data_IF_773078552359
#
_entry.id   IF_773078552359
#
_cell.length_a   1.000
_cell.length_b   1.000
_cell.length_c   1.000
_cell.angle_alpha   90.00
_cell.angle_beta   90.00
_cell.angle_gamma   90.00
#
_symmetry.space_group_name_H-M   'P 1'
#
loop_
_entity.id
_entity.type
_entity.pdbx_description
1 polymer ?
#
# COMPACT_ATOMS: atom_id res chain seq x y z
N UNK A 1 -21.23 -8.64 21.39
CA UNK A 1 -21.01 -8.71 22.75
C UNK A 1 -20.11 -10.34 21.99
N UNK A 2 -18.68 -9.62 22.50
CA UNK A 2 -17.38 -10.49 21.94
C UNK A 2 -18.21 -12.22 21.97
N UNK A 3 -17.60 -12.74 20.69
CA UNK A 3 -17.72 -14.27 20.50
C UNK A 3 -17.06 -15.00 20.05
N UNK A 4 -16.50 -16.48 20.32
CA UNK A 4 -15.63 -16.87 19.22
C UNK A 4 -15.81 -18.04 19.02
N UNK A 5 -15.46 -18.67 17.92
CA UNK A 5 -16.02 -19.50 16.96
C UNK A 5 -14.67 -20.67 16.40
N UNK A 6 -15.15 -21.94 16.82
CA UNK A 6 -13.79 -22.97 16.34
C UNK A 6 -14.54 -23.30 14.47
N UNK A 7 -13.40 -23.10 13.92
CA UNK A 7 -13.28 -22.78 12.90
C UNK A 7 -12.73 -24.30 12.05
N UNK A 8 -12.19 -24.67 12.65
CA UNK A 8 -11.57 -26.53 12.24
C UNK A 8 -13.14 -27.22 12.48
N UNK A 9 -14.17 -26.82 12.67
CA UNK A 9 -15.05 -27.36 12.51
C UNK A 9 -16.07 -26.66 11.26
N UNK A 10 -16.50 -27.63 10.66
CA UNK A 10 -17.62 -27.07 9.29
C UNK A 10 -18.26 -26.02 9.80
N UNK A 11 -19.18 -26.77 11.21
CA UNK A 11 -20.15 -25.77 11.53
C UNK A 11 -20.34 -24.75 12.04
N UNK A 12 -19.44 -24.56 13.28
CA UNK A 12 -18.66 -23.65 13.76
C UNK A 12 -18.16 -22.66 12.73
N UNK A 13 -17.49 -22.83 11.82
CA UNK A 13 -17.19 -22.12 10.55
C UNK A 13 -18.02 -21.67 10.14
N UNK A 14 -18.85 -21.96 9.74
CA UNK A 14 -20.20 -21.60 8.72
C UNK A 14 -20.79 -20.24 9.99
N UNK A 15 -21.49 -20.92 10.96
CA UNK A 15 -21.84 -19.91 12.09
C UNK A 15 -21.19 -18.37 12.16
N UNK A 16 -19.63 -18.64 12.38
CA UNK A 16 -18.68 -17.87 12.47
C UNK A 16 -18.67 -16.69 11.35
N UNK A 17 -18.36 -17.49 10.51
CA UNK A 17 -18.76 -16.43 9.36
C UNK A 17 -19.20 -15.42 8.88
N UNK A 18 -21.03 -16.41 9.35
CA UNK A 18 -22.18 -15.06 9.18
C UNK A 18 -22.16 -14.50 9.91
N UNK A 19 -22.05 -14.60 10.93
CA UNK A 19 -21.46 -13.93 12.18
C UNK A 19 -20.34 -12.53 12.28
N UNK A 20 -19.07 -13.09 11.28
CA UNK A 20 -18.23 -11.91 11.02
C UNK A 20 -18.58 -11.38 9.91
N UNK A 21 -19.48 -11.67 8.96
CA UNK A 21 -20.12 -11.07 7.71
C UNK A 21 -20.88 -10.34 8.34
N UNK A 22 -21.85 -10.22 9.20
CA UNK A 22 -22.78 -9.53 9.73
C UNK A 22 -22.09 -8.14 10.70
N UNK A 23 -20.81 -8.22 11.86
CA UNK A 23 -19.79 -7.73 12.23
C UNK A 23 -19.55 -6.75 11.34
N UNK A 24 -18.84 -6.95 9.91
CA UNK A 24 -18.60 -6.23 9.08
C UNK A 24 -19.21 -5.37 8.69
N UNK A 25 -20.55 -5.94 8.63
CA UNK A 25 -21.36 -4.85 7.90
C UNK A 25 -21.84 -3.96 8.72
N UNK A 26 -21.67 -4.49 9.83
CA UNK A 26 -22.22 -3.41 11.60
C UNK A 26 -20.72 -2.31 11.33
N UNK A 27 -20.01 -2.36 10.99
CA UNK A 27 -18.45 -1.48 10.69
C UNK A 27 -17.66 -2.03 12.53
N UNK A 28 -18.10 -3.14 12.76
CA UNK A 28 -17.00 -3.51 14.00
C UNK A 28 -15.95 -4.30 13.65
N UNK A 29 -15.29 -4.66 14.21
CA UNK A 29 -14.08 -5.52 14.04
C UNK A 29 -13.90 -7.13 14.11
N UNK A 30 -13.60 -8.19 13.69
CA UNK A 30 -13.33 -9.12 13.64
C UNK A 30 -11.78 -9.74 13.53
N UNK A 31 -11.78 -10.80 14.37
CA UNK A 31 -10.44 -11.19 13.98
C UNK A 31 -10.35 -12.89 13.33
N UNK A 32 -9.56 -13.36 12.84
CA UNK A 32 -9.40 -14.18 11.95
C UNK A 32 -8.07 -14.64 11.61
N UNK A 33 -8.20 -15.75 11.09
CA UNK A 33 -6.33 -15.97 10.93
C UNK A 33 -6.12 -15.29 9.49
N UNK A 34 -4.59 -15.71 9.00
CA UNK A 34 -4.17 -15.17 7.80
C UNK A 34 -3.08 -16.85 8.18
N UNK A 35 -2.59 -17.16 6.57
CA UNK A 35 -1.07 -17.97 6.37
C UNK A 35 -0.08 -17.64 6.93
N UNK A 36 -0.12 -16.45 7.61
CA UNK A 36 1.21 -15.81 8.82
C UNK A 36 1.18 -15.69 9.63
N UNK A 37 0.49 -15.01 10.22
CA UNK A 37 -0.59 -15.08 11.88
C UNK A 37 -1.81 -14.35 11.91
N UNK A 38 -2.97 -13.99 13.02
CA UNK A 38 -3.58 -13.84 12.84
C UNK A 38 -3.85 -12.15 12.69
N UNK A 39 -5.01 -12.15 11.69
CA UNK A 39 -5.44 -10.45 11.66
C UNK A 39 -6.73 -10.10 12.42
N UNK A 40 -6.64 -8.78 12.66
CA UNK A 40 -7.47 -7.72 13.20
C UNK A 40 -8.16 -7.11 11.73
N UNK A 41 -9.42 -7.38 11.88
CA UNK A 41 -10.17 -6.80 10.55
C UNK A 41 -10.58 -6.12 10.23
N UNK A 42 -11.23 -5.16 9.08
CA UNK A 42 -12.08 -4.47 9.22
C UNK A 42 -12.93 -3.82 7.66
N UNK A 43 -13.86 -3.09 7.38
CA UNK A 43 -14.28 -2.74 6.46
C UNK A 43 -12.94 -1.97 5.64
N UNK A 44 -13.01 -2.27 4.50
CA UNK A 44 -12.08 -1.31 3.87
C UNK A 44 -12.65 -0.10 3.50
N UNK A 45 -13.97 0.16 3.54
CA UNK A 45 -14.71 1.21 2.51
C UNK A 45 -15.35 2.14 3.70
N UNK A 46 -14.74 1.74 5.35
CA UNK A 46 -15.40 2.15 5.93
C UNK A 46 -14.27 2.86 6.82
N UNK A 47 -14.33 4.38 7.01
CA UNK A 47 -13.53 5.03 7.58
C UNK A 47 -13.41 5.11 9.31
N UNK A 48 -14.97 5.05 9.49
CA UNK A 48 -15.03 4.65 11.22
C UNK A 48 -14.48 3.02 11.80
N UNK A 49 -14.68 1.98 10.75
CA UNK A 49 -14.40 0.41 10.93
C UNK A 49 -12.70 0.47 11.26
N UNK A 50 -12.11 0.95 9.75
CA UNK A 50 -10.94 1.18 9.90
C UNK A 50 -10.27 2.15 11.29
N UNK A 51 -10.71 3.26 11.53
CA UNK A 51 -10.44 4.00 12.67
C UNK A 51 -10.35 3.11 14.19
N UNK A 52 -11.97 2.25 14.25
CA UNK A 52 -11.59 1.27 15.09
C UNK A 52 -10.53 0.44 15.54
N UNK A 53 -10.13 -0.07 14.02
CA UNK A 53 -8.81 -1.46 14.02
C UNK A 53 -8.01 -0.71 13.78
N UNK A 54 -7.51 0.46 13.81
CA UNK A 54 -6.12 1.45 14.24
C UNK A 54 -6.31 1.70 15.77
N UNK A 55 -7.35 2.48 16.53
CA UNK A 55 -7.59 2.55 17.90
C UNK A 55 -7.50 1.10 18.37
N UNK A 56 -7.97 0.06 18.42
CA UNK A 56 -7.69 -0.93 19.14
C UNK A 56 -6.30 -1.77 18.94
N UNK A 57 -5.73 -1.49 17.56
CA UNK A 57 -3.94 -1.65 18.07
C UNK A 57 -2.86 -0.50 18.88
N UNK A 58 -3.88 0.72 19.60
CA UNK A 58 -2.92 2.31 19.63
C UNK A 58 -1.67 2.29 18.14
N UNK A 59 -2.46 2.76 17.33
CA UNK A 59 -2.34 2.80 16.18
C UNK A 59 -2.11 4.54 15.62
N UNK A 60 -1.15 5.16 15.29
CA UNK A 60 -1.74 6.63 14.11
C UNK A 60 -1.72 6.32 13.09
N UNK A 61 -2.73 7.02 12.41
CA UNK A 61 -2.96 6.93 11.33
C UNK A 61 -1.20 6.85 10.22
N UNK A 62 -0.41 7.21 10.57
CA UNK A 62 0.55 6.74 9.33
C UNK A 62 1.13 5.58 9.29
N UNK A 63 0.48 4.65 9.88
CA UNK A 63 0.85 3.00 9.13
C UNK A 63 -0.49 2.39 8.54
N UNK A 64 -0.92 2.96 7.74
CA UNK A 64 -1.85 2.21 7.15
C UNK A 64 -2.17 0.60 6.87
N UNK A 65 -3.39 0.02 7.37
CA UNK A 65 -2.97 -1.11 7.14
C UNK A 65 -3.18 -1.90 5.61
N UNK A 66 -2.47 -3.15 5.36
CA UNK A 66 -2.79 -3.45 3.94
C UNK A 66 -4.29 -3.74 3.85
N UNK A 67 -4.98 -3.97 2.85
CA UNK A 67 -6.19 -4.47 2.32
C UNK A 67 -6.05 -5.57 1.98
N UNK A 68 -6.74 -6.90 2.41
CA UNK A 68 -6.75 -8.10 1.91
C UNK A 68 -7.76 -8.53 0.97
N UNK A 69 -7.76 -9.31 -0.06
CA UNK A 69 -8.71 -9.12 -0.91
C UNK A 69 -8.94 -10.55 -1.78
N UNK A 70 -10.04 -10.84 -2.06
CA UNK A 70 -10.23 -12.35 -2.27
C UNK A 70 -10.41 -13.25 -3.19
N UNK A 71 -9.75 -12.42 -4.65
CA UNK A 71 -9.58 -12.96 -5.58
C UNK A 71 -8.87 -11.88 -6.68
N UNK A 72 -7.81 -12.64 -7.71
CA UNK A 72 -6.95 -11.47 -8.17
C UNK A 72 -7.44 -10.47 -9.09
N UNK A 73 -8.70 -10.52 -9.19
CA UNK A 73 -9.64 -9.92 -10.63
C UNK A 73 -10.66 -8.83 -9.37
N UNK A 74 -9.97 -8.45 -8.12
CA UNK A 74 -10.40 -7.76 -7.58
C UNK A 74 -9.14 -6.10 -7.46
N UNK A 75 -8.12 -6.71 -7.86
CA UNK A 75 -7.45 -5.81 -7.75
C UNK A 75 -7.47 -4.30 -8.77
N UNK A 76 -7.86 -4.77 -10.37
CA UNK A 76 -9.08 -3.89 -11.17
C UNK A 76 -9.68 -2.80 -10.27
N UNK A 77 -10.73 -3.35 -9.61
CA UNK A 77 -11.40 -2.05 -9.00
C UNK A 77 -11.07 -1.43 -7.75
N UNK A 78 -9.36 -1.53 -7.14
CA UNK A 78 -9.00 -1.23 -6.06
C UNK A 78 -7.69 -0.13 -6.39
N UNK A 79 -6.94 -0.35 -7.67
CA UNK A 79 -5.75 0.11 -7.98
C UNK A 79 -5.62 0.55 -9.54
N UNK A 80 -5.22 2.01 -9.50
CA UNK A 80 -4.96 2.26 -10.97
C UNK A 80 -3.38 2.37 -11.74
N UNK A 81 -3.57 2.25 -12.61
CA UNK A 81 -2.23 2.19 -13.28
C UNK A 81 -1.05 0.83 -13.05
N UNK A 82 -1.51 0.05 -12.98
CA UNK A 82 -1.57 -1.14 -12.49
C UNK A 82 -0.25 -2.02 -13.74
N UNK A 83 0.35 -1.93 -13.41
CA UNK A 83 1.62 -3.00 -14.80
C UNK A 83 2.02 -3.61 -15.29
N UNK A 84 1.72 -4.58 -16.49
CA UNK A 84 2.22 -6.03 -16.72
C UNK A 84 3.02 -6.64 -15.65
N UNK A 85 4.19 -5.57 -14.97
CA UNK A 85 5.29 -6.62 -14.24
C UNK A 85 4.55 -6.98 -13.04
N UNK A 86 3.96 -5.84 -12.26
CA UNK A 86 3.25 -6.12 -10.97
C UNK A 86 2.32 -7.61 -11.16
N UNK A 87 0.88 -7.18 -12.42
CA UNK A 87 0.68 -8.50 -12.64
C UNK A 87 0.94 -9.86 -12.81
N UNK A 88 1.68 -9.82 -13.24
CA UNK A 88 3.04 -11.32 -13.07
C UNK A 88 3.51 -11.38 -11.83
N UNK A 89 3.52 -10.99 -11.09
CA UNK A 89 3.73 -10.63 -9.96
C UNK A 89 2.73 -11.42 -8.83
N UNK A 90 1.67 -10.71 -8.85
CA UNK A 90 0.40 -11.28 -8.12
C UNK A 90 -0.04 -12.53 -8.59
N UNK A 91 -0.14 -12.84 -10.13
CA UNK A 91 -0.71 -13.91 -10.88
C UNK A 91 0.63 -15.38 -10.29
N UNK A 92 1.44 -15.25 -9.85
CA UNK A 92 2.15 -15.90 -9.42
C UNK A 92 2.92 -16.09 -7.93
N UNK A 93 1.85 -14.86 -6.95
CA UNK A 93 2.49 -15.62 -5.65
C UNK A 93 0.83 -14.72 -4.55
N UNK A 94 -0.02 -14.48 -5.71
CA UNK A 94 -1.34 -14.38 -4.96
C UNK A 94 -2.11 -16.08 -5.16
N UNK A 95 -2.54 -16.32 -4.08
CA UNK A 95 -2.67 -16.80 -2.74
C UNK A 95 -1.31 -16.59 -2.36
N UNK A 96 -0.76 -15.71 -1.22
CA UNK A 96 0.26 -16.02 -0.29
C UNK A 96 0.92 -14.86 0.16
N UNK A 97 2.83 -15.07 0.17
CA UNK A 97 3.40 -14.30 0.96
C UNK A 97 3.78 -12.83 0.76
N UNK A 98 2.58 -12.15 -0.61
CA UNK A 98 3.31 -11.58 -1.02
C UNK A 98 2.26 -9.83 -1.20
N UNK A 99 2.77 -8.90 -1.08
CA UNK A 99 2.15 -7.32 -0.91
C UNK A 99 2.43 -6.72 -1.57
N UNK A 100 1.85 -6.00 -2.79
CA UNK A 100 2.05 -5.04 -3.65
C UNK A 100 1.15 -3.80 -3.12
N UNK A 101 2.12 -2.67 -3.15
CA UNK A 101 1.68 -1.13 -2.79
C UNK A 101 1.02 -0.79 -4.38
N UNK A 102 0.11 -0.27 -4.77
CA UNK A 102 -0.31 0.46 -6.21
C UNK A 102 -0.99 2.18 -5.70
N UNK A 103 -1.26 2.71 -6.83
CA UNK A 103 -2.04 3.89 -6.57
C UNK A 103 -3.08 3.48 -6.21
N UNK A 104 -3.91 4.02 -5.53
CA UNK A 104 -5.41 3.55 -4.92
C UNK A 104 -6.36 4.30 -6.42
N UNK A 105 -7.25 3.50 -6.39
CA UNK A 105 -8.24 3.77 -7.54
C UNK A 105 -8.70 4.76 -7.27
N UNK A 106 -9.17 6.32 -7.70
CA UNK A 106 -9.47 7.35 -7.62
C UNK A 106 -10.91 7.88 -7.50
N UNK A 107 -11.29 6.96 -7.52
CA UNK A 107 -13.07 6.50 -7.34
C UNK A 107 -13.72 5.91 -6.03
N UNK A 108 -12.97 5.19 -5.54
CA UNK A 108 -13.21 4.75 -4.12
C UNK A 108 -13.14 6.03 -2.98
N UNK A 109 -13.79 6.01 -2.35
CA UNK A 109 -13.78 6.79 -0.93
C UNK A 109 -13.81 5.63 0.01
N UNK A 110 -12.42 6.04 0.67
CA UNK A 110 -12.02 4.87 1.51
C UNK A 110 -11.01 5.70 2.39
N UNK A 111 -10.77 5.72 3.62
CA UNK A 111 -9.86 6.45 5.00
C UNK A 111 -9.25 4.80 5.29
N UNK A 112 -8.28 4.35 4.60
CA UNK A 112 -7.34 3.45 5.69
C UNK A 112 -6.23 4.27 6.44
N UNK A 113 -5.93 5.73 6.67
CA UNK A 113 -5.15 6.12 6.93
C UNK A 113 -4.40 7.28 6.35
N UNK A 114 -2.83 7.34 6.87
CA UNK A 114 -2.10 8.47 5.74
C UNK A 114 -1.33 7.76 4.31
N UNK A 115 -2.09 7.21 3.31
CA UNK A 115 -1.66 6.38 2.31
C UNK A 115 -1.27 7.35 1.30
N UNK A 116 -1.09 8.28 1.31
CA UNK A 116 -0.64 9.13 0.38
C UNK A 116 -1.14 8.61 -1.27
N UNK A 117 -2.73 8.14 -1.00
CA UNK A 117 -3.07 7.82 -2.48
C UNK A 117 -2.16 6.85 -3.06
N UNK A 118 -2.00 5.80 -1.88
CA UNK A 118 -1.38 4.72 -2.40
C UNK A 118 -2.38 3.41 -1.86
N UNK A 119 -2.21 2.35 -2.29
CA UNK A 119 -3.15 0.83 -1.31
C UNK A 119 -1.97 -0.27 -1.20
N UNK A 120 -1.92 -1.04 -0.72
CA UNK A 120 -1.15 -2.15 -0.39
C UNK A 120 -2.11 -3.44 -0.26
N UNK A 121 -1.97 -4.03 -1.28
CA UNK A 121 -2.94 -4.71 -1.36
C UNK A 121 -2.05 -6.52 -1.31
N UNK A 122 -3.07 -7.63 -1.15
CA UNK A 122 -2.43 -9.07 -0.77
C UNK A 122 -4.19 -10.00 -1.13
N UNK A 123 -3.63 -11.08 -1.65
CA UNK A 123 -4.72 -12.34 -1.35
C UNK A 123 -3.88 -13.13 -0.69
N UNK A 124 -4.31 -13.14 0.65
CA UNK A 124 -3.58 -14.21 1.57
C UNK A 124 -3.56 -16.09 1.30
N UNK A 125 -3.24 -16.54 1.51
CA UNK A 125 -3.21 -18.29 1.39
C UNK A 125 -3.53 -18.80 2.82
N UNK A 126 -4.72 -18.42 3.28
CA UNK A 126 -5.96 -19.01 3.95
C UNK A 126 -7.44 -19.48 3.76
N UNK A 127 -7.68 -20.44 4.05
CA UNK A 127 -9.06 -21.04 3.28
C UNK A 127 -10.30 -19.90 3.70
N UNK A 128 -10.21 -19.55 5.75
CA UNK A 128 -10.94 -19.01 6.48
C UNK A 128 -10.93 -17.63 5.96
N UNK A 129 -10.22 -17.41 5.58
CA UNK A 129 -9.40 -15.72 5.44
C UNK A 129 -10.33 -15.49 4.12
N UNK A 130 -10.12 -16.07 2.87
CA UNK A 130 -10.55 -16.25 2.01
C UNK A 130 -12.02 -16.68 1.38
N UNK A 131 -13.13 -17.30 2.30
CA UNK A 131 -14.12 -17.56 2.58
C UNK A 131 -14.60 -16.05 3.39
N UNK A 132 -14.12 -15.69 4.13
CA UNK A 132 -14.61 -14.50 4.82
C UNK A 132 -14.53 -13.33 3.59
N UNK A 133 -13.44 -13.12 3.22
CA UNK A 133 -13.11 -12.03 2.53
C UNK A 133 -14.40 -12.22 1.00
N UNK A 134 -14.98 -13.61 0.48
CA UNK A 134 -15.74 -13.65 -0.46
C UNK A 134 -17.09 -13.68 -0.11
N UNK A 135 -17.72 -13.31 0.91
CA UNK A 135 -18.50 -13.22 1.89
C UNK A 135 -18.60 -11.27 1.95
N UNK A 136 -17.54 -10.63 2.24
CA UNK A 136 -17.68 -9.52 2.95
C UNK A 136 -16.82 -8.74 1.47
N UNK A 137 -16.00 -8.90 0.77
CA UNK A 137 -15.71 -7.91 -0.04
C UNK A 137 -14.20 -7.78 0.50
N UNK A 138 -13.51 -6.96 0.31
CA UNK A 138 -12.07 -6.42 0.71
C UNK A 138 -12.14 -6.14 1.67
N UNK A 139 -10.75 -6.34 2.60
CA UNK A 139 -11.06 -5.78 4.41
C UNK A 139 -9.59 -5.38 4.82
N UNK A 140 -9.53 -4.31 5.43
CA UNK A 140 -8.43 -3.52 5.67
C UNK A 140 -7.76 -4.61 7.07
N UNK A 141 -6.76 -5.13 6.90
CA UNK A 141 -6.48 -6.30 7.88
C UNK A 141 -5.25 -5.74 8.81
N UNK A 142 -4.73 -5.69 9.55
CA UNK A 142 -3.34 -5.78 10.78
C UNK A 142 -3.37 -7.36 11.13
N UNK A 143 -1.69 -7.47 12.15
CA UNK A 143 -1.79 -8.56 12.47
C UNK A 143 -2.68 -7.84 14.45
N UNK A 144 -3.13 -9.16 14.41
CA UNK A 144 -4.19 -9.11 16.09
C UNK A 144 -3.22 -9.17 16.88
N UNK A 145 -2.54 -7.94 17.26
CA UNK A 145 -1.49 -7.49 18.52
C UNK A 145 -1.98 -5.63 18.50
N UNK A 146 -1.81 -5.96 19.89
CA UNK A 146 -1.43 -4.26 20.67
C UNK A 146 -0.11 -3.94 20.10
N UNK A 147 0.34 -2.65 19.28
CA UNK A 147 1.53 -1.87 19.43
C UNK A 147 2.92 -2.26 19.81
N UNK A 148 3.66 -3.08 19.74
CA UNK A 148 4.79 -3.18 20.50
C UNK A 148 4.73 -4.60 21.53
N UNK A 149 3.23 -5.58 21.21
CA UNK A 149 3.25 -6.75 21.79
C UNK A 149 3.83 -7.98 20.32
N UNK A 150 3.85 -8.76 20.67
CA UNK A 150 4.31 -10.13 20.04
C UNK A 150 2.71 -10.65 18.91
N UNK A 151 2.93 -11.04 17.49
CA UNK A 151 1.42 -10.83 16.63
C UNK A 151 1.10 -12.47 17.68
N UNK A 152 -0.17 -12.46 17.08
CA UNK A 152 -0.92 -13.70 17.97
C UNK A 152 -1.00 -14.62 17.09
N UNK A 153 -0.65 -16.12 17.32
CA UNK A 153 -0.68 -17.17 16.42
C UNK A 153 -1.95 -17.76 16.66
N UNK A 154 -2.72 -17.80 17.56
CA UNK A 154 -4.11 -17.86 17.83
C UNK A 154 -5.20 -16.94 17.94
N UNK A 155 -6.49 -17.17 17.76
CA UNK A 155 -7.54 -16.60 18.50
C UNK A 155 -7.96 -16.05 19.73
N UNK A 156 -7.40 -17.25 20.62
CA UNK A 156 -7.46 -17.06 22.34
C UNK A 156 -6.34 -16.22 22.54
N UNK A 157 -5.31 -16.36 21.71
CA UNK A 157 -3.65 -14.84 22.29
C UNK A 157 -4.55 -13.60 21.63
N UNK A 158 -5.17 -13.76 20.50
CA UNK A 158 -5.49 -12.43 20.06
C UNK A 158 -6.75 -11.68 21.14
N UNK A 159 -7.81 -12.51 20.95
CA UNK A 159 -8.79 -12.23 22.56
C UNK A 159 -8.16 -11.61 23.60
N UNK A 160 -6.98 -12.48 23.88
CA UNK A 160 -6.17 -11.50 25.56
C UNK A 160 -5.41 -10.56 25.26
N UNK A 161 -5.07 -9.68 23.80
CA UNK A 161 -4.47 -8.89 23.98
C UNK A 161 -6.02 -7.66 23.27
N UNK A 162 -6.97 -7.77 22.49
CA UNK A 162 -7.61 -6.85 21.92
C UNK A 162 -9.22 -7.08 22.48
N UNK A 163 -9.46 -8.48 23.37
CA UNK A 163 -10.91 -8.69 23.92
C UNK A 163 -12.17 -8.01 23.54
N UNK A 164 -12.90 -6.75 24.21
CA UNK A 164 -13.78 -6.29 23.23
C UNK A 164 -13.68 -5.45 22.82
N UNK A 165 -12.70 -5.24 21.96
CA UNK A 165 -12.64 -4.39 20.45
C UNK A 165 -13.11 -4.76 19.60
N UNK A 166 -13.06 -6.22 19.56
CA UNK A 166 -13.38 -6.99 18.16
C UNK A 166 -14.99 -7.99 18.84
N UNK A 167 -16.15 -8.15 17.79
CA UNK A 167 -16.78 -8.92 17.50
C UNK A 167 -16.86 -10.08 17.97
N UNK A 168 -16.26 -10.56 17.02
CA UNK A 168 -15.92 -12.27 16.83
C UNK A 168 -14.45 -12.63 16.60
N UNK A 169 -14.46 -13.80 17.00
CA UNK A 169 -12.54 -14.60 16.63
C UNK A 169 -13.38 -15.68 15.81
N UNK A 170 -12.94 -16.07 14.83
CA UNK A 170 -12.59 -16.69 14.36
C UNK A 170 -11.43 -17.72 14.43
N UNK A 171 -11.46 -19.02 15.15
CA UNK A 171 -9.98 -20.11 15.64
C UNK A 171 -9.89 -20.70 14.57
N UNK A 172 -8.99 -20.08 13.89
CA UNK A 172 -8.87 -21.62 12.64
C UNK A 172 -7.61 -22.53 12.82
N UNK A 173 -6.92 -22.16 13.97
CA UNK A 173 -6.07 -23.01 14.84
C UNK A 173 -4.86 -22.45 14.85
N UNK A 174 -3.43 -22.88 14.77
CA UNK A 174 -2.14 -21.95 15.51
C UNK A 174 -1.87 -22.07 13.90
N UNK A 175 -1.01 -20.34 13.63
CA UNK A 175 -0.47 -19.88 12.63
C UNK A 175 1.10 -19.66 13.11
N UNK A 176 1.80 -19.69 12.05
CA UNK A 176 1.96 -20.33 11.14
C UNK A 176 1.19 -21.72 10.64
N UNK A 177 0.96 -22.44 9.31
CA UNK A 177 0.33 -24.07 9.53
C UNK A 177 1.68 -24.70 9.82
N UNK A 178 1.76 -25.75 10.46
CA UNK A 178 2.61 -26.68 11.03
C UNK A 178 3.65 -27.25 9.14
N UNK A 179 4.47 -27.35 9.00
CA UNK A 179 5.37 -27.28 7.86
C UNK A 179 5.48 -25.53 7.22
N UNK A 180 5.03 -24.64 7.99
CA UNK A 180 5.29 -23.55 6.89
C UNK A 180 6.21 -22.55 7.68
N UNK A 181 6.56 -21.25 7.41
CA UNK A 181 7.30 -20.56 8.37
C UNK A 181 6.97 -19.17 8.59
N UNK A 182 6.67 -18.69 9.76
CA UNK A 182 5.95 -17.14 10.35
C UNK A 182 6.55 -16.24 9.99
N UNK A 183 7.08 -16.38 8.39
CA UNK A 183 7.79 -14.64 7.72
C UNK A 183 6.57 -13.80 7.34
N UNK A 184 6.43 -12.74 7.65
CA UNK A 184 6.22 -11.62 7.05
C UNK A 184 5.99 -11.57 6.07
N UNK A 185 4.86 -10.87 5.00
CA UNK A 185 4.90 -10.95 3.85
C UNK A 185 6.02 -10.10 3.14
N UNK A 186 6.29 -10.39 2.35
CA UNK A 186 7.33 -9.33 1.24
C UNK A 186 6.65 -8.14 1.02
N UNK A 187 6.60 -7.08 0.61
CA UNK A 187 6.20 -5.56 0.66
C UNK A 187 7.18 -5.58 -0.86
N UNK A 188 6.72 -5.08 -2.35
CA UNK A 188 7.07 -4.88 -3.23
C UNK A 188 5.97 -3.63 -3.56
N UNK A 189 7.12 -2.18 -3.93
CA UNK A 189 6.46 -1.12 -4.06
C UNK A 189 5.92 -1.19 -5.88
N UNK A 190 4.89 -1.04 -6.26
CA UNK A 190 4.11 -1.52 -7.61
C UNK A 190 4.09 0.78 -8.37
N UNK A 191 3.97 1.37 -7.86
CA UNK A 191 3.06 2.38 -8.30
C UNK A 191 4.22 3.09 -9.37
N UNK A 192 5.41 2.39 -9.86
CA UNK A 192 6.17 3.25 -10.59
C UNK A 192 7.29 1.76 -10.84
N UNK A 193 7.68 1.76 -12.03
CA UNK A 193 8.85 0.82 -12.61
C UNK A 193 10.28 1.40 -12.65
N UNK A 194 11.50 0.68 -12.15
CA UNK A 194 10.89 -0.38 -12.13
C UNK A 194 10.64 -1.27 -10.47
N UNK A 195 9.70 -1.70 -10.73
CA UNK A 195 9.46 -2.20 -9.50
C UNK A 195 10.45 -2.54 -8.01
N UNK A 196 10.06 -2.31 -6.53
CA UNK A 196 11.14 -2.15 -5.61
C UNK A 196 10.54 -3.17 -4.57
N UNK A 197 11.35 -3.84 -4.13
CA UNK A 197 11.18 -3.81 -2.71
C UNK A 197 11.33 -3.42 -1.48
N UNK A 198 10.54 -2.82 -0.88
CA UNK A 198 10.19 -2.16 0.35
C UNK A 198 10.24 -2.84 1.36
N UNK A 199 10.00 -4.00 1.54
CA UNK A 199 10.40 -4.66 3.09
C UNK A 199 10.44 -6.63 2.35
N UNK A 200 11.24 -6.95 3.06
CA UNK A 200 11.84 -8.20 2.38
C UNK A 200 10.62 -9.21 3.35
N UNK A 201 10.41 -10.27 3.06
CA UNK A 201 9.26 -11.48 3.82
C UNK A 201 9.72 -12.59 2.98
N UNK A 202 8.26 -12.92 2.85
CA UNK A 202 8.28 -14.49 2.80
C UNK A 202 8.60 -15.01 1.20
N UNK A 203 8.74 -14.09 0.22
CA UNK A 203 9.35 -14.07 -1.07
C UNK A 203 10.27 -13.01 -1.68
N UNK A 204 11.64 -14.24 -1.55
CA UNK A 204 12.85 -13.58 -1.66
C UNK A 204 13.03 -12.25 -3.00
N UNK A 205 13.94 -11.78 -2.74
CA UNK A 205 14.30 -11.36 -4.00
C UNK A 205 14.64 -11.84 -5.52
N UNK A 206 15.38 -12.87 -5.07
CA UNK A 206 15.85 -13.91 -6.71
C UNK A 206 14.06 -14.46 -6.90
N UNK A 207 13.55 -15.22 -5.53
CA UNK A 207 12.36 -15.85 -6.42
C UNK A 207 11.20 -14.52 -7.15
N UNK A 208 11.64 -13.12 -6.86
CA UNK A 208 10.61 -12.34 -7.61
C UNK A 208 11.33 -11.72 -9.10
N UNK A 209 13.04 -11.62 -9.15
CA UNK A 209 13.76 -11.70 -10.20
C UNK A 209 13.52 -13.15 -11.15
N UNK A 210 12.88 -14.11 -11.19
CA UNK A 210 12.88 -15.32 -11.39
C UNK A 210 11.22 -14.45 -12.32
N UNK A 211 10.32 -14.32 -11.66
CA UNK A 211 9.10 -13.78 -12.50
C UNK A 211 9.44 -12.13 -13.37
N UNK A 212 10.18 -10.89 -12.81
CA UNK A 212 10.55 -9.94 -13.14
C UNK A 212 12.22 -9.53 -12.56
N UNK A 213 12.80 -9.81 -14.00
CA UNK A 213 14.31 -9.48 -13.50
C UNK A 213 14.62 -7.93 -12.96
N UNK A 214 13.43 -6.87 -13.38
CA UNK A 214 14.14 -6.17 -13.39
C UNK A 214 13.68 -5.22 -11.91
N UNK A 215 13.07 -6.39 -10.89
CA UNK A 215 12.88 -5.91 -9.38
C UNK A 215 14.24 -5.15 -8.77
N UNK A 216 13.77 -4.57 -7.89
CA UNK A 216 14.99 -4.05 -7.36
C UNK A 216 15.23 -4.27 -6.07
N UNK A 217 16.30 -4.40 -5.18
CA UNK A 217 16.10 -4.53 -3.55
C UNK A 217 15.79 -3.39 -2.86
N UNK A 218 15.69 -3.87 -1.89
CA UNK A 218 16.24 -2.52 -0.84
C UNK A 218 16.69 -1.52 -0.86
N UNK A 219 16.51 -0.42 -1.12
CA UNK A 219 18.23 0.61 -1.02
C UNK A 219 19.09 0.71 -2.56
N UNK A 220 18.54 -0.74 -3.31
CA UNK A 220 19.19 -0.62 -4.71
C UNK A 220 18.83 0.79 -5.68
N UNK A 221 19.92 1.40 -6.54
CA UNK A 221 19.60 2.42 -7.36
C UNK A 221 19.11 1.94 -8.14
N UNK A 222 18.14 2.52 -8.79
CA UNK A 222 17.80 2.46 -10.55
C UNK A 222 19.06 2.29 -11.32
N UNK A 223 19.57 1.70 -12.57
CA UNK A 223 20.11 2.30 -13.27
C UNK A 223 19.96 3.53 -13.73
N UNK A 224 20.67 4.54 -13.87
CA UNK A 224 20.32 5.84 -14.48
C UNK A 224 20.12 5.64 -15.48
N UNK A 225 18.87 6.07 -16.67
CA UNK A 225 18.54 6.15 -17.89
C UNK A 225 19.40 6.22 -18.90
N UNK A 226 20.43 5.37 -19.40
CA UNK A 226 21.58 5.59 -19.52
C UNK A 226 21.20 7.17 -21.01
N UNK A 227 21.80 8.11 -20.76
CA UNK A 227 21.72 9.52 -21.27
C UNK A 227 22.17 9.24 -23.20
N UNK A 228 20.93 9.36 -23.55
CA UNK A 228 21.04 8.99 -25.00
C UNK A 228 22.38 9.93 -26.00
N UNK A 229 23.22 9.16 -26.49
CA UNK A 229 24.71 9.32 -26.69
C UNK A 229 24.10 10.33 -27.81
N UNK A 230 24.62 11.72 -27.79
CA UNK A 230 24.07 12.73 -28.65
C UNK A 230 25.39 12.25 -30.20
N UNK A 231 24.54 12.36 -31.13
CA UNK A 231 25.43 11.78 -32.16
C UNK A 231 26.72 12.55 -32.49
N UNK A 232 27.54 11.95 -32.52
CA UNK A 232 29.13 12.52 -32.45
C UNK A 232 28.87 13.45 -33.93
N UNK A 233 29.36 15.17 -33.28
CA UNK A 233 29.19 15.84 -34.39
C UNK A 233 30.39 16.18 -34.94
N UNK A 234 30.88 15.87 -36.13
CA UNK A 234 31.53 15.69 -36.63
C UNK A 234 32.52 17.11 -37.48
N UNK A 235 33.84 16.75 -37.44
CA UNK A 235 34.67 18.34 -36.59
C UNK A 235 34.00 19.23 -38.16
N UNK A 236 33.75 20.34 -38.18
CA UNK A 236 33.59 20.96 -39.42
C UNK A 236 34.97 21.23 -40.10
N UNK A 237 35.28 21.48 -41.17
CA UNK A 237 37.06 21.38 -42.24
C UNK A 237 37.19 23.68 -41.55
N UNK A 238 38.97 23.07 -41.92
CA UNK A 238 39.12 24.66 -41.51
C UNK A 238 38.71 25.20 -42.94
N UNK A 239 38.59 26.84 -42.97
CA UNK A 239 38.56 27.46 -43.77
C UNK A 239 38.96 29.15 -42.87
N UNK A 240 40.67 29.13 -43.76
CA UNK A 240 41.09 30.80 -43.15
C UNK A 240 40.56 31.70 -44.01
N UNK A 241 39.93 32.76 -43.39
CA UNK A 241 40.29 34.31 -43.86
C UNK A 241 41.10 35.02 -43.18
N UNK A 242 41.70 35.85 -43.49
CA UNK A 242 42.43 36.97 -43.18
C UNK A 242 42.21 38.27 -43.42
N UNK A 243 41.94 39.12 -43.26
CA UNK A 243 42.11 41.32 -43.22
C UNK A 243 40.74 41.72 -43.28
N UNK A 244 40.07 42.68 -43.36
CA UNK A 244 40.81 43.83 -41.80
C UNK A 244 39.96 44.56 -41.92
N UNK A 245 40.04 45.94 -40.49
CA UNK A 245 39.56 47.26 -40.37
C UNK A 245 38.22 47.61 -40.12
N UNK A 246 38.44 48.63 -39.34
CA UNK A 246 37.11 49.66 -38.92
C UNK A 246 36.13 49.93 -38.19
N UNK A 247 36.58 49.91 -37.07
CA UNK A 247 35.95 50.85 -35.72
C UNK A 247 35.33 52.24 -36.03
N UNK A 248 34.94 53.21 -35.71
CA UNK A 248 34.40 53.63 -33.86
C UNK A 248 32.85 53.75 -34.05
N UNK A 249 32.85 53.98 -32.50
CA UNK A 249 31.96 54.43 -31.90
C UNK A 249 30.55 54.19 -31.85
N UNK A 250 29.58 54.65 -31.28
CA UNK A 250 29.44 55.11 -29.83
C UNK A 250 28.66 54.50 -28.84
N UNK A 251 28.84 55.09 -27.37
CA UNK A 251 27.99 55.11 -26.54
C UNK A 251 26.28 55.20 -26.65
N UNK A 252 25.99 55.43 -25.66
CA UNK A 252 25.84 55.52 -23.98
C UNK A 252 25.25 54.92 -22.95
N UNK A 253 25.19 54.72 -21.60
CA UNK A 253 24.31 54.38 -20.56
C UNK A 253 22.71 54.66 -20.94
N UNK A 254 21.66 54.82 -19.79
CA UNK A 254 21.63 54.65 -18.62
C UNK A 254 20.19 53.57 -18.41
N UNK A 255 20.47 52.90 -17.15
CA UNK A 255 18.76 52.61 -16.50
C UNK A 255 18.87 53.00 -15.39
N UNK A 256 17.62 53.06 -14.58
CA UNK A 256 16.18 52.67 -14.34
C UNK A 256 15.24 53.46 -13.64
N UNK A 257 14.47 53.04 -13.15
CA UNK A 257 13.81 54.11 -12.00
C UNK A 257 12.78 54.92 -12.64
N UNK A 258 11.74 55.78 -11.98
CA UNK A 258 10.90 55.45 -10.32
C UNK A 258 9.77 55.39 -10.33
N UNK A 259 8.92 54.52 -9.73
CA UNK A 259 7.81 54.60 -8.97
C UNK A 259 6.61 54.99 -9.66
N UNK A 260 5.39 55.65 -9.08
CA UNK A 260 4.73 55.94 -7.52
C UNK A 260 3.34 55.69 -7.56
N UNK A 261 3.57 55.11 -6.49
CA UNK A 261 1.46 55.41 -5.29
C UNK A 261 0.59 54.79 -6.29
N UNK A 262 -0.65 54.83 -5.42
CA UNK A 262 -1.03 54.61 -4.01
C UNK A 262 -2.15 54.29 -4.16
N UNK A 263 -2.90 53.50 -2.55
CA UNK A 263 -3.89 53.33 -2.59
C UNK A 263 -5.10 54.10 -1.34
N UNK A 264 -6.33 54.00 -1.92
CA UNK A 264 -7.09 54.32 -0.12
C UNK A 264 -8.80 54.11 -0.53
N UNK A 265 -9.38 53.34 0.72
CA UNK A 265 -11.09 53.24 0.62
C UNK A 265 -11.71 51.80 1.03
N UNK A 266 -12.17 51.60 2.24
CA UNK A 266 -12.86 52.35 2.89
C UNK A 266 -14.36 52.04 2.10
N UNK A 267 -15.60 51.58 2.88
CA UNK A 267 -15.72 51.04 4.36
C UNK A 267 -17.21 50.39 4.51
N UNK A 268 -17.88 49.83 5.35
CA UNK A 268 -17.71 49.04 6.50
C UNK A 268 -18.56 48.03 7.14
N UNK A 269 -18.67 47.85 8.75
CA UNK A 269 -19.28 46.69 9.25
C UNK A 269 -20.64 46.02 8.96
N UNK A 270 -20.83 44.71 9.08
CA UNK A 270 -21.43 44.03 9.84
C UNK A 270 -22.75 44.37 10.17
N UNK A 271 -23.52 43.22 9.83
CA UNK A 271 -24.17 43.04 11.43
C UNK A 271 -24.16 40.96 11.05
#
# INVERSE_FOLDING_TARGET
MTTSYNCTSEEQRAEGLEHAQRAISEKKCVVMPTDTVYGIAADAFSPQAVTMLLVSKGRGRHMPPPVLIPRLNALDGLATDVSEEARKLAEAFWPGGLTLIFHAQPSLDWDLGETRGTVALRMPDDEIALELLNRTGPLAVSSANRTGQAAAQTASEARTQLAESVEVYLEGGFRPVEGTESVASTIVDATALPLRVVRDGAISLERLREIVPGVLALGEAAPEPAAEAAPDTEPAPETAAAETAAEPASETETAPEEQAETPVHTETRAE
#
